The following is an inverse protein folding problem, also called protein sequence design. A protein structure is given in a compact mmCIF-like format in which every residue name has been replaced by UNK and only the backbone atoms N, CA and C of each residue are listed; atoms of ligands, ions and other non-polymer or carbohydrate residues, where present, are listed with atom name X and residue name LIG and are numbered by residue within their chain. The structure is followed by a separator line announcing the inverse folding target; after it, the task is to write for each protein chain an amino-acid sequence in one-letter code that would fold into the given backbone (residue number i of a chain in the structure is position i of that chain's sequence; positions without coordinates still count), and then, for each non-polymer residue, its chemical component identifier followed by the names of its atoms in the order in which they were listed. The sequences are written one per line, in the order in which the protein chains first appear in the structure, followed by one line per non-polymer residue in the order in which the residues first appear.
data_IF_610075609485
#
_entry.id   IF_610075609485
#
_cell.length_a   1.000
_cell.length_b   1.000
_cell.length_c   1.000
_cell.angle_alpha   90.00
_cell.angle_beta   90.00
_cell.angle_gamma   90.00
#
_symmetry.space_group_name_H-M   'P 1'
#
loop_
_entity.id
_entity.type
_entity.pdbx_description
1 polymer ?
#
# COMPACT_ATOMS: atom_id res chain seq x y z
N UNK A 1 7.26 -52.12 -19.60
CA UNK A 1 6.80 -50.83 -20.30
C UNK A 1 7.05 -51.00 -21.42
N UNK A 2 6.25 -50.53 -22.42
CA UNK A 2 6.49 -49.86 -24.41
C UNK A 2 7.56 -49.26 -24.15
N UNK A 3 8.39 -49.19 -25.27
CA UNK A 3 9.44 -48.24 -25.31
C UNK A 3 9.13 -46.81 -26.20
N UNK A 4 8.04 -46.94 -26.69
CA UNK A 4 7.35 -45.15 -27.26
C UNK A 4 6.76 -44.50 -25.49
N UNK A 5 6.06 -45.98 -24.73
CA UNK A 5 5.80 -45.11 -23.55
C UNK A 5 6.64 -44.68 -22.76
N UNK A 6 7.49 -45.23 -22.41
CA UNK A 6 8.80 -44.90 -21.96
C UNK A 6 9.65 -43.47 -22.60
N UNK A 7 10.09 -43.68 -24.01
CA UNK A 7 10.17 -41.85 -24.78
C UNK A 7 9.20 -40.74 -24.38
N UNK A 8 8.21 -41.31 -24.54
CA UNK A 8 7.01 -40.01 -24.03
C UNK A 8 7.40 -39.77 -22.23
N UNK A 9 7.68 -40.43 -21.31
CA UNK A 9 7.47 -40.20 -20.75
C UNK A 9 8.93 -39.61 -19.92
N UNK A 10 10.17 -39.54 -20.62
CA UNK A 10 11.42 -38.93 -20.71
C UNK A 10 11.19 -37.60 -20.94
N UNK A 11 10.09 -37.01 -21.50
CA UNK A 11 9.90 -35.64 -21.81
C UNK A 11 9.29 -35.28 -20.61
N UNK A 12 8.22 -35.79 -19.40
CA UNK A 12 8.10 -35.27 -17.97
C UNK A 12 8.89 -35.30 -17.21
N UNK A 13 9.76 -36.27 -16.86
CA UNK A 13 10.85 -36.17 -16.29
C UNK A 13 11.38 -35.29 -15.80
N UNK A 14 11.64 -34.08 -16.00
CA UNK A 14 12.84 -32.95 -16.66
C UNK A 14 11.68 -32.38 -15.20
N UNK A 15 10.49 -32.11 -15.89
CA UNK A 15 9.44 -31.22 -14.75
C UNK A 15 9.14 -31.28 -14.01
N UNK A 16 8.91 -33.21 -13.59
CA UNK A 16 8.75 -33.50 -12.13
C UNK A 16 10.12 -33.17 -11.36
N UNK A 17 11.27 -33.35 -12.19
CA UNK A 17 12.38 -33.46 -11.11
C UNK A 17 12.84 -31.86 -10.69
N UNK A 18 12.40 -30.72 -11.19
CA UNK A 18 12.40 -29.40 -11.37
C UNK A 18 11.39 -29.04 -10.11
N UNK A 19 10.26 -29.72 -9.71
CA UNK A 19 9.07 -29.18 -9.10
C UNK A 19 9.22 -30.11 -7.42
N UNK A 20 9.82 -31.66 -7.85
CA UNK A 20 9.38 -32.45 -6.62
C UNK A 20 9.70 -31.93 -4.94
N UNK A 21 10.81 -31.24 -5.33
CA UNK A 21 11.75 -30.96 -4.20
C UNK A 21 11.24 -29.21 -3.46
N UNK A 22 10.20 -28.65 -4.31
CA UNK A 22 9.75 -26.99 -4.62
C UNK A 22 8.61 -27.31 -3.05
N UNK A 23 8.17 -26.77 -2.01
CA UNK A 23 7.00 -27.35 -0.91
C UNK A 23 6.06 -26.53 -1.39
N UNK A 24 6.04 -25.95 -2.26
CA UNK A 24 4.84 -25.27 -2.76
C UNK A 24 4.38 -25.81 -3.91
N UNK A 25 4.47 -26.56 -4.62
CA UNK A 25 4.56 -26.96 -6.04
C UNK A 25 3.63 -27.90 -5.57
N UNK A 26 3.07 -27.96 -4.83
CA UNK A 26 2.26 -29.50 -4.30
C UNK A 26 1.26 -30.45 -5.38
N UNK A 27 0.32 -29.19 -5.92
CA UNK A 27 -0.54 -29.54 -6.23
C UNK A 27 -0.29 -30.39 -7.60
N UNK A 28 0.69 -29.31 -8.47
CA UNK A 28 2.31 -29.95 -9.63
C UNK A 28 2.41 -31.01 -9.62
N UNK A 29 3.16 -31.45 -8.28
CA UNK A 29 3.86 -32.85 -8.35
C UNK A 29 3.11 -33.81 -7.81
N UNK A 30 1.92 -33.71 -7.37
CA UNK A 30 0.73 -34.74 -7.20
C UNK A 30 0.19 -35.05 -9.07
N UNK A 31 0.08 -34.34 -9.94
CA UNK A 31 -0.05 -34.55 -11.23
C UNK A 31 1.01 -35.25 -12.01
N UNK A 32 2.16 -34.68 -11.41
CA UNK A 32 3.27 -35.66 -12.47
C UNK A 32 3.34 -36.93 -11.60
N UNK A 33 3.04 -36.93 -10.14
CA UNK A 33 2.75 -38.45 -9.69
C UNK A 33 1.68 -39.71 -10.17
N UNK A 34 0.76 -38.73 -10.21
CA UNK A 34 -0.30 -39.66 -10.99
C UNK A 34 -0.16 -40.28 -12.24
N UNK A 35 0.40 -39.20 -12.89
CA UNK A 35 0.85 -39.96 -14.15
C UNK A 35 1.77 -40.49 -14.66
N UNK A 36 2.59 -41.06 -13.99
CA UNK A 36 4.07 -42.08 -13.98
C UNK A 36 3.08 -42.96 -13.20
N UNK A 37 2.16 -43.27 -12.11
CA UNK A 37 1.56 -43.79 -11.73
C UNK A 37 0.23 -44.55 -12.76
N UNK A 38 -0.24 -43.57 -13.61
CA UNK A 38 -0.96 -43.84 -14.56
C UNK A 38 -0.32 -45.27 -15.76
N UNK A 39 0.82 -44.40 -15.87
CA UNK A 39 1.97 -45.22 -16.79
C UNK A 39 2.58 -46.40 -16.32
N UNK A 40 2.75 -46.65 -15.11
CA UNK A 40 2.91 -48.01 -14.23
C UNK A 40 2.08 -49.17 -14.82
N UNK A 41 1.05 -48.41 -14.57
CA UNK A 41 -0.71 -49.17 -14.71
C UNK A 41 -0.81 -49.70 -16.07
N UNK A 42 -0.53 -48.87 -16.97
CA UNK A 42 -0.42 -49.07 -18.44
C UNK A 42 -0.43 -50.39 -19.36
N UNK A 43 -0.71 -51.15 -19.82
CA UNK A 43 -0.50 -51.80 -20.91
C UNK A 43 0.30 -51.86 -21.78
N UNK A 44 0.34 -50.20 -22.39
CA UNK A 44 0.95 -50.02 -23.39
C UNK A 44 0.68 -48.48 -23.89
N UNK A 45 1.12 -48.26 -25.07
CA UNK A 45 1.30 -46.66 -25.34
C UNK A 45 -0.20 -46.24 -25.39
N UNK A 46 -1.21 -47.00 -26.32
CA UNK A 46 -2.77 -46.63 -26.18
C UNK A 46 -3.80 -46.76 -25.18
N UNK A 47 -3.41 -47.60 -24.19
CA UNK A 47 -4.04 -47.54 -22.48
C UNK A 47 -3.82 -45.75 -22.13
N UNK A 48 -2.81 -45.89 -22.28
CA UNK A 48 -2.30 -45.15 -21.14
C UNK A 48 -2.91 -43.01 -21.86
N UNK A 49 -2.57 -43.43 -23.13
CA UNK A 49 -3.22 -42.04 -23.94
C UNK A 49 -4.91 -41.76 -23.59
N UNK A 50 -5.72 -43.12 -23.89
CA UNK A 50 -7.17 -43.07 -23.98
C UNK A 50 -7.07 -42.28 -22.53
N UNK A 51 -6.61 -43.31 -21.34
CA UNK A 51 -6.88 -42.57 -19.54
C UNK A 51 -6.30 -41.69 -19.09
N UNK A 52 -4.74 -41.50 -19.69
CA UNK A 52 -4.68 -39.94 -19.37
C UNK A 52 -5.42 -38.93 -20.42
N UNK A 53 -6.10 -38.71 -21.21
CA UNK A 53 -7.06 -38.32 -22.18
C UNK A 53 -8.38 -37.94 -21.27
N UNK A 54 -9.18 -38.96 -20.89
CA UNK A 54 -10.09 -39.24 -19.45
C UNK A 54 -9.89 -38.60 -18.32
N UNK A 55 -8.40 -38.58 -18.33
CA UNK A 55 -8.36 -37.67 -16.88
C UNK A 55 -8.04 -36.08 -17.24
N UNK A 56 -7.70 -35.85 -18.35
CA UNK A 56 -7.01 -34.66 -18.84
C UNK A 56 -5.73 -34.24 -18.40
N UNK A 57 -4.83 -35.13 -18.54
CA UNK A 57 -3.85 -35.18 -17.67
C UNK A 57 -2.54 -33.82 -18.36
N UNK A 58 -2.76 -33.89 -19.59
CA UNK A 58 -2.14 -32.74 -20.75
C UNK A 58 -2.37 -31.43 -19.70
N UNK A 59 -3.84 -31.09 -19.55
CA UNK A 59 -4.41 -29.48 -19.31
C UNK A 59 -3.95 -29.55 -17.79
N UNK A 60 -4.30 -30.62 -16.77
CA UNK A 60 -4.10 -30.47 -15.33
C UNK A 60 -2.33 -30.06 -15.55
N UNK A 61 -1.28 -30.55 -16.11
CA UNK A 61 0.37 -30.55 -15.86
C UNK A 61 0.14 -29.18 -16.08
N UNK A 62 -0.13 -28.43 -17.20
CA UNK A 62 -0.30 -27.09 -17.70
C UNK A 62 -0.95 -26.40 -16.29
N UNK A 63 -2.05 -26.53 -15.82
CA UNK A 63 -2.77 -25.72 -15.11
C UNK A 63 -2.15 -25.36 -13.60
N UNK A 64 -2.04 -26.58 -13.28
CA UNK A 64 -1.05 -26.69 -11.50
C UNK A 64 -0.40 -26.07 -11.07
N UNK A 65 0.93 -26.33 -12.18
CA UNK A 65 2.23 -24.90 -11.92
C UNK A 65 1.46 -23.47 -11.84
N UNK A 66 0.36 -23.08 -13.11
CA UNK A 66 -0.11 -22.04 -12.80
C UNK A 66 -0.68 -21.92 -11.36
N UNK A 67 -1.86 -22.58 -11.19
CA UNK A 67 -2.46 -22.26 -9.78
C UNK A 67 -1.18 -22.63 -8.60
N UNK A 68 0.04 -23.36 -8.10
CA UNK A 68 0.53 -22.98 -7.36
C UNK A 68 1.30 -21.76 -7.20
N UNK A 69 1.83 -21.44 -8.64
CA UNK A 69 2.46 -20.32 -8.72
C UNK A 69 1.90 -18.94 -7.83
N UNK A 70 0.77 -18.87 -8.96
CA UNK A 70 -0.50 -17.68 -8.24
C UNK A 70 -0.73 -17.78 -6.47
N UNK A 71 -0.98 -18.97 -6.00
CA UNK A 71 -1.16 -19.34 -4.54
C UNK A 71 0.13 -18.86 -3.86
N UNK A 72 1.45 -19.19 -4.08
CA UNK A 72 2.26 -18.18 -3.76
C UNK A 72 2.96 -17.16 -3.15
N UNK A 73 2.43 -16.60 -4.73
CA UNK A 73 2.06 -14.87 -4.51
C UNK A 73 1.31 -14.21 -3.64
N UNK A 74 -0.33 -15.00 -3.84
CA UNK A 74 -0.86 -14.44 -3.20
C UNK A 74 -0.88 -15.05 -1.34
N UNK A 75 -0.08 -15.70 -1.39
CA UNK A 75 0.46 -15.93 0.21
C UNK A 75 1.13 -14.81 0.66
N UNK A 76 2.11 -14.15 -0.57
CA UNK A 76 3.28 -13.27 0.00
C UNK A 76 2.80 -11.74 -0.59
N UNK A 77 1.58 -11.57 -0.85
CA UNK A 77 0.97 -10.20 -0.68
C UNK A 77 0.64 -9.80 0.62
N UNK A 78 0.66 -8.05 0.64
CA UNK A 78 0.12 -7.84 1.88
C UNK A 78 -1.28 -8.11 2.27
N UNK A 79 -2.23 -8.68 2.71
CA UNK A 79 -3.68 -8.61 3.42
C UNK A 79 -4.23 -7.69 2.70
N UNK A 80 -3.89 -6.50 2.48
CA UNK A 80 -4.68 -5.43 2.09
C UNK A 80 -4.31 -5.04 1.14
N UNK A 81 -3.39 -5.29 0.11
CA UNK A 81 -3.63 -4.98 -1.45
C UNK A 81 -4.36 -6.20 -1.92
N UNK A 82 -6.06 -5.82 -1.57
CA UNK A 82 -6.89 -6.98 -2.26
C UNK A 82 -6.71 -6.68 -3.61
N UNK A 83 -6.81 -5.45 -4.80
CA UNK A 83 -6.47 -5.85 -6.10
C UNK A 83 -5.91 -6.90 -6.56
N UNK A 84 -4.33 -7.04 -5.89
CA UNK A 84 -3.58 -8.16 -6.03
C UNK A 84 -3.84 -9.21 -5.83
N UNK A 85 -4.44 -9.50 -4.67
CA UNK A 85 -4.80 -11.08 -3.93
C UNK A 85 -5.64 -11.42 -4.69
N UNK A 86 -6.88 -10.62 -5.22
CA UNK A 86 -8.54 -10.71 -6.25
C UNK A 86 -7.54 -11.20 -7.27
N UNK A 87 -6.82 -10.52 -8.10
CA UNK A 87 -5.86 -11.31 -9.63
C UNK A 87 -5.72 -12.50 -9.36
N UNK A 88 -4.80 -12.78 -8.30
CA UNK A 88 -4.30 -14.34 -8.14
C UNK A 88 -5.05 -14.97 -8.31
N UNK A 89 -6.39 -14.69 -6.92
CA UNK A 89 -7.45 -15.99 -6.59
C UNK A 89 -8.36 -15.85 -8.13
N UNK A 90 -8.59 -14.73 -9.07
CA UNK A 90 -9.28 -15.19 -9.99
C UNK A 90 -8.13 -16.13 -11.01
N UNK A 91 -7.08 -15.69 -11.46
CA UNK A 91 -6.11 -16.66 -12.26
C UNK A 91 -6.16 -17.43 -11.50
N UNK A 92 -6.31 -18.03 -10.29
CA UNK A 92 -5.79 -19.54 -9.71
C UNK A 92 -7.60 -20.64 -10.02
N UNK A 93 -8.66 -19.41 -10.02
CA UNK A 93 -9.95 -20.20 -10.32
C UNK A 93 -9.74 -20.76 -11.78
N UNK A 94 -9.20 -19.66 -12.71
CA UNK A 94 -9.03 -19.95 -14.11
C UNK A 94 -7.67 -21.27 -14.31
N UNK A 95 -7.47 -21.73 -13.69
CA UNK A 95 -6.35 -23.22 -13.85
C UNK A 95 -7.15 -24.01 -13.10
N UNK A 96 -7.98 -23.66 -12.86
CA UNK A 96 -8.83 -24.56 -11.81
C UNK A 96 -9.67 -25.17 -12.53
N UNK A 97 -10.33 -24.30 -13.19
CA UNK A 97 -11.17 -24.55 -14.13
C UNK A 97 -11.32 -24.97 -15.65
N UNK A 98 -9.98 -24.50 -16.15
CA UNK A 98 -9.92 -25.08 -17.51
C UNK A 98 -9.81 -26.50 -17.86
N UNK A 99 -10.01 -26.53 -18.86
CA UNK A 99 -9.90 -27.86 -19.92
C UNK A 99 -8.81 -27.87 -20.82
N UNK A 100 -8.51 -27.52 -21.58
CA UNK A 100 -7.32 -27.33 -22.09
C UNK A 100 -6.21 -26.25 -21.74
N UNK A 101 -5.14 -26.45 -22.69
CA UNK A 101 -4.28 -25.38 -22.05
C UNK A 101 -4.49 -24.21 -23.30
N UNK A 102 -4.93 -24.40 -24.05
CA UNK A 102 -6.03 -23.42 -24.80
C UNK A 102 -6.77 -22.14 -24.33
N UNK A 103 -7.32 -23.05 -23.40
CA UNK A 103 -8.64 -21.94 -22.88
C UNK A 103 -7.76 -22.03 -21.19
N UNK A 104 -6.80 -22.26 -20.82
CA UNK A 104 -6.01 -21.96 -19.86
C UNK A 104 -5.37 -20.71 -20.53
N UNK A 105 -4.96 -20.44 -21.49
CA UNK A 105 -4.47 -19.03 -22.13
C UNK A 105 -5.07 -17.79 -22.16
N UNK A 106 -6.42 -18.36 -22.68
CA UNK A 106 -7.12 -17.17 -22.72
C UNK A 106 -7.44 -16.93 -21.55
N UNK A 107 -7.65 -17.63 -20.72
CA UNK A 107 -8.70 -17.05 -19.52
C UNK A 107 -8.20 -16.45 -18.54
N UNK A 108 -6.71 -17.00 -18.43
CA UNK A 108 -5.39 -16.29 -17.79
C UNK A 108 -5.55 -14.95 -18.42
N UNK A 109 -5.33 -15.01 -19.83
CA UNK A 109 -5.04 -13.18 -20.07
C UNK A 109 -6.34 -12.20 -20.28
N UNK A 110 -7.50 -12.97 -20.39
CA UNK A 110 -8.47 -12.22 -19.91
C UNK A 110 -8.54 -11.81 -18.21
N UNK A 111 -8.46 -12.35 -17.47
CA UNK A 111 -7.99 -12.42 -15.98
C UNK A 111 -7.04 -11.17 -15.98
N UNK A 112 -5.90 -11.31 -16.33
CA UNK A 112 -4.49 -10.22 -16.26
C UNK A 112 -5.10 -8.65 -16.78
N UNK A 113 -5.85 -9.05 -18.08
CA UNK A 113 -6.27 -7.88 -18.46
C UNK A 113 -7.15 -7.17 -17.63
N UNK A 114 -8.39 -8.00 -16.79
CA UNK A 114 -9.54 -7.05 -16.02
C UNK A 114 -8.04 -6.80 -14.72
N UNK A 115 -7.66 -7.56 -14.26
CA UNK A 115 -6.84 -7.03 -13.27
C UNK A 115 -6.09 -5.27 -13.36
N UNK A 116 -5.30 -5.61 -14.40
CA UNK A 116 -4.52 -4.61 -14.67
C UNK A 116 -5.42 -2.95 -14.66
N UNK A 117 -6.68 -2.83 -15.36
CA UNK A 117 -7.37 -1.48 -14.76
C UNK A 117 -7.48 -1.58 -13.42
N UNK A 118 -7.96 -2.63 -12.39
CA UNK A 118 -8.20 -2.07 -11.10
C UNK A 118 -6.82 -1.96 -10.34
N UNK A 119 -5.93 -2.68 -10.72
CA UNK A 119 -4.51 -2.32 -10.05
C UNK A 119 -3.93 -0.89 -10.13
N UNK A 120 -4.15 -0.79 -11.80
CA UNK A 120 -3.86 0.89 -12.16
C UNK A 120 -4.47 2.12 -11.63
N UNK A 121 -5.67 1.88 -11.39
CA UNK A 121 -6.56 2.46 -10.43
C UNK A 121 -6.28 2.98 -9.61
N UNK A 122 -5.57 1.53 -8.92
CA UNK A 122 -5.54 1.66 -6.99
C UNK A 122 -3.95 2.29 -6.64
N UNK A 123 -3.15 1.75 -7.74
CA UNK A 123 -1.99 2.96 -7.68
C UNK A 123 -1.77 4.07 -7.87
N UNK A 124 -3.01 4.42 -9.03
CA UNK A 124 -3.21 6.10 -8.68
C UNK A 124 -4.18 6.70 -8.33
N UNK A 125 -5.11 5.98 -6.89
CA UNK A 125 -5.50 5.99 -5.81
C UNK A 125 -4.29 6.33 -4.38
N UNK A 126 -3.10 5.51 -4.55
CA UNK A 126 -1.97 5.60 -3.82
C UNK A 126 -1.44 6.80 -3.56
N UNK A 127 -1.13 7.31 -5.09
CA UNK A 127 -0.47 8.17 -5.55
C UNK A 127 -0.77 9.43 -4.84
N UNK A 128 -2.55 9.52 -5.19
CA UNK A 128 -3.16 10.85 -4.67
C UNK A 128 -3.35 11.26 -3.05
N UNK A 129 -3.43 9.95 -2.56
CA UNK A 129 -3.66 9.65 -0.91
C UNK A 129 -1.92 10.16 -0.32
N UNK A 130 -1.03 9.23 -0.82
CA UNK A 130 0.59 9.75 -0.64
C UNK A 130 0.74 10.99 -0.91
N UNK A 131 -0.02 11.82 -1.80
CA UNK A 131 0.78 13.50 -2.60
C UNK A 131 -0.48 14.05 -1.37
N UNK A 132 -1.69 13.87 -0.94
CA UNK A 132 -2.48 14.42 0.14
C UNK A 132 -1.83 14.58 1.62
N UNK A 133 -1.14 13.08 2.20
CA UNK A 133 -0.48 13.00 3.22
C UNK A 133 1.22 13.94 3.28
N UNK A 134 2.09 13.91 1.85
CA UNK A 134 3.07 14.99 1.69
C UNK A 134 2.93 16.19 1.74
N UNK A 135 1.78 17.04 1.09
CA UNK A 135 1.08 18.43 1.44
C UNK A 135 0.74 18.74 2.70
N UNK A 136 0.15 17.51 3.24
CA UNK A 136 -0.76 18.43 4.90
C UNK A 136 1.09 18.49 5.44
N UNK A 137 1.95 17.50 5.57
CA UNK A 137 3.38 17.76 6.31
C UNK A 137 3.82 19.05 5.51
N UNK A 138 3.85 19.82 4.17
CA UNK A 138 4.46 20.68 3.76
C UNK A 138 3.89 21.90 4.45
N UNK A 139 2.73 21.71 4.75
CA UNK A 139 1.73 22.52 5.17
C UNK A 139 2.22 23.10 6.46
N UNK A 140 2.39 21.70 7.23
CA UNK A 140 2.66 22.49 8.52
C UNK A 140 4.16 22.51 8.86
N UNK A 141 5.07 22.12 7.68
CA UNK A 141 6.52 23.28 7.99
C UNK A 141 6.17 24.85 7.61
N UNK A 142 5.17 25.01 6.34
CA UNK A 142 5.22 26.31 5.85
C UNK A 142 4.49 27.17 6.92
N UNK A 143 3.44 26.51 7.82
CA UNK A 143 3.00 27.38 8.58
C UNK A 143 3.94 27.51 9.75
N UNK A 144 4.78 27.05 10.06
CA UNK A 144 5.83 27.38 10.78
C UNK A 144 6.55 28.38 10.22
N UNK A 145 6.93 28.21 9.45
CA UNK A 145 7.97 29.34 8.64
C UNK A 145 7.41 30.02 8.68
N UNK A 146 6.01 31.06 8.63
CA UNK A 146 5.42 31.72 8.21
C UNK A 146 4.90 32.62 9.40
N UNK A 147 5.09 31.47 10.12
CA UNK A 147 5.04 32.01 12.09
C UNK A 147 6.29 32.94 12.51
N UNK A 148 7.03 32.14 12.15
CA UNK A 148 8.86 32.67 12.12
C UNK A 148 9.27 34.09 11.14
N UNK A 149 8.86 33.82 9.98
CA UNK A 149 9.23 35.13 8.83
C UNK A 149 8.17 35.26 7.85
N UNK A 150 7.12 36.45 8.78
CA UNK A 150 5.77 36.15 7.82
C UNK A 150 6.08 36.72 6.49
N UNK A 151 6.91 37.84 6.42
CA UNK A 151 6.95 38.61 5.21
C UNK A 151 8.00 37.52 3.88
N UNK A 152 8.04 36.75 4.36
CA UNK A 152 9.19 35.77 3.13
C UNK A 152 8.02 34.36 2.79
N UNK A 153 7.15 33.78 4.19
CA UNK A 153 6.55 32.54 3.71
C UNK A 153 5.19 32.34 3.80
N UNK A 154 4.21 33.57 4.27
CA UNK A 154 3.06 34.08 4.44
C UNK A 154 2.45 34.17 3.21
N UNK A 155 3.54 34.42 1.78
CA UNK A 155 2.50 34.07 0.68
C UNK A 155 2.15 32.67 0.14
N UNK A 156 3.87 31.62 0.07
CA UNK A 156 3.73 30.54 -0.03
C UNK A 156 2.78 29.73 1.20
N UNK A 157 2.81 29.98 2.17
CA UNK A 157 1.62 29.48 2.59
C UNK A 157 0.27 29.27 2.37
N UNK A 158 0.08 30.64 2.24
CA UNK A 158 -1.49 30.65 1.95
C UNK A 158 -1.70 29.48 0.10
N UNK A 159 -0.45 30.11 -0.39
CA UNK A 159 -0.65 29.20 -1.78
C UNK A 159 -0.71 27.51 -1.53
N UNK A 160 0.11 27.04 -0.83
CA UNK A 160 -0.12 25.78 -0.08
C UNK A 160 -1.38 25.07 0.67
N UNK A 161 -1.97 26.00 0.96
CA UNK A 161 -3.52 26.09 1.92
C UNK A 161 -4.26 25.69 0.78
N UNK A 162 -4.33 26.57 -0.29
CA UNK A 162 -5.34 26.77 -1.22
C UNK A 162 -5.18 25.52 -2.70
N UNK A 163 -3.73 25.17 -2.33
CA UNK A 163 -3.79 23.68 -3.48
C UNK A 163 -4.30 22.55 -2.96
N UNK A 164 -3.55 21.91 -1.21
CA UNK A 164 -4.35 21.75 -0.54
C UNK A 164 -5.90 20.97 -0.65
N UNK A 165 -6.82 22.53 -1.11
CA UNK A 165 -8.14 22.82 -0.20
C UNK A 165 -8.76 22.03 -2.17
N UNK A 166 -8.02 22.23 -3.30
CA UNK A 166 -8.57 22.03 -4.22
C UNK A 166 -8.33 20.94 -4.51
N UNK A 167 -6.99 20.46 -4.46
CA UNK A 167 -6.61 18.79 -4.45
C UNK A 167 -7.65 17.91 -3.42
N UNK A 168 -7.82 18.33 -2.61
CA UNK A 168 -8.74 17.55 -1.43
C UNK A 168 -10.00 17.54 -1.95
N UNK A 169 -10.87 18.65 -2.28
CA UNK A 169 -11.96 18.87 -3.23
C UNK A 169 -12.07 17.73 -4.44
N UNK A 170 -10.82 18.06 -5.38
CA UNK A 170 -11.09 17.41 -6.71
C UNK A 170 -10.91 15.61 -6.40
N UNK A 171 -10.12 15.64 -5.45
CA UNK A 171 -10.29 14.10 -4.89
C UNK A 171 -11.31 13.18 -4.17
N UNK A 172 -12.41 13.76 -3.31
CA UNK A 172 -13.05 13.39 -3.05
C UNK A 172 -14.44 13.76 -4.12
N UNK A 173 -15.01 14.93 -4.70
CA UNK A 173 -15.50 14.60 -6.26
C UNK A 173 -15.12 13.91 -7.48
N UNK A 174 -14.02 13.68 -7.99
CA UNK A 174 -14.02 12.96 -9.21
C UNK A 174 -14.04 11.35 -8.60
N UNK A 175 -12.79 11.32 -7.38
CA UNK A 175 -12.72 10.00 -7.40
C UNK A 175 -13.40 9.19 -6.26
N UNK A 176 -14.60 10.01 -5.20
CA UNK A 176 -14.69 9.42 -3.84
C UNK A 176 -13.65 9.59 -3.23
N UNK A 177 -12.16 9.91 -2.86
CA UNK A 177 -11.45 9.79 -2.07
C UNK A 177 -11.61 11.15 -1.06
N UNK A 178 -12.80 11.06 -0.10
CA UNK A 178 -12.75 11.48 0.90
C UNK A 178 -12.40 11.08 2.28
N UNK A 179 -12.23 11.86 3.06
CA UNK A 179 -11.14 11.40 4.41
C UNK A 179 -12.09 10.34 5.56
N UNK A 180 -13.19 10.01 5.05
CA UNK A 180 -13.74 8.77 5.81
C UNK A 180 -13.51 7.11 4.67
N UNK A 181 -12.87 7.63 3.67
CA UNK A 181 -13.40 6.96 2.33
C UNK A 181 -11.25 5.80 2.61
N UNK A 182 -10.85 7.46 2.97
CA UNK A 182 -9.13 6.96 3.36
C UNK A 182 -9.00 6.36 4.20
N UNK A 183 -9.34 6.87 5.58
CA UNK A 183 -9.29 6.43 7.24
C UNK A 183 -10.20 5.31 7.00
N UNK A 184 -11.15 5.11 6.80
CA UNK A 184 -12.13 3.69 6.58
C UNK A 184 -11.33 2.74 6.27
N UNK A 185 -10.46 3.10 4.89
CA UNK A 185 -9.89 1.57 4.42
C UNK A 185 -8.50 1.89 4.97
N UNK A 186 -8.05 0.43 5.10
CA UNK A 186 -6.94 0.39 6.33
C UNK A 186 -5.28 0.06 5.04
N UNK A 187 -6.04 0.49 3.89
CA UNK A 187 -4.67 0.41 3.15
C UNK A 187 -4.68 1.77 2.69
N UNK A 188 -5.36 2.56 2.79
CA UNK A 188 -5.21 4.32 2.24
C UNK A 188 -4.98 4.52 3.35
N UNK A 189 -5.59 4.24 4.70
CA UNK A 189 -4.93 4.54 6.30
C UNK A 189 -3.44 4.61 6.07
N UNK A 190 -2.95 3.27 5.62
CA UNK A 190 -1.65 3.34 5.74
C UNK A 190 -0.78 4.15 4.57
N UNK A 191 -1.36 4.32 3.70
CA UNK A 191 -0.56 4.95 2.75
C UNK A 191 -0.50 6.62 2.76
N UNK A 192 -2.16 6.79 3.98
CA UNK A 192 -1.55 8.69 4.12
C UNK A 192 -0.60 8.43 5.39
N UNK A 193 -0.78 7.48 6.11
CA UNK A 193 0.18 7.62 7.06
C UNK A 193 1.56 7.15 6.74
N UNK A 194 2.11 7.16 5.29
CA UNK A 194 3.45 7.01 4.88
C UNK A 194 3.97 8.18 4.44
N UNK A 195 4.29 9.62 5.15
CA UNK A 195 4.86 10.23 4.34
C UNK A 195 6.74 10.15 3.92
N UNK A 196 6.38 10.15 1.93
CA UNK A 196 7.35 9.83 1.62
C UNK A 196 8.47 10.71 2.11
N UNK A 197 9.95 10.72 2.58
CA UNK A 197 11.15 11.21 2.97
C UNK A 197 10.99 12.73 1.59
N UNK A 198 11.15 13.34 1.82
CA UNK A 198 11.08 14.97 1.47
C UNK A 198 12.72 15.25 0.70
N UNK A 199 13.62 14.00 1.80
CA UNK A 199 15.29 14.26 0.43
C UNK A 199 15.82 13.01 0.86
N UNK A 200 16.58 11.92 0.79
CA UNK A 200 17.17 11.26 1.15
C UNK A 200 17.85 10.80 1.95
N UNK A 201 18.13 12.12 2.64
CA UNK A 201 19.06 12.11 4.15
C UNK A 201 18.58 12.60 5.37
N UNK A 202 16.96 12.40 5.04
CA UNK A 202 15.99 12.03 6.28
C UNK A 202 15.50 10.35 6.93
N UNK A 203 16.66 9.98 7.35
CA UNK A 203 15.96 8.77 7.67
C UNK A 203 15.07 8.39 8.48
N UNK A 204 14.32 9.03 8.54
CA UNK A 204 12.84 8.93 9.67
C UNK A 204 11.67 8.83 9.10
N UNK A 205 11.20 7.69 8.36
CA UNK A 205 9.52 6.99 8.04
C UNK A 205 9.34 5.80 8.38
N UNK A 206 9.80 5.81 9.51
CA UNK A 206 8.49 4.57 10.26
C UNK A 206 7.68 5.49 11.45
N UNK A 207 8.01 6.48 11.49
CA UNK A 207 7.26 7.70 12.49
C UNK A 207 5.89 8.36 12.39
N UNK A 208 5.62 7.84 11.07
CA UNK A 208 4.29 8.02 10.30
C UNK A 208 3.36 7.48 10.74
N UNK A 209 3.01 6.21 11.71
CA UNK A 209 1.98 5.30 11.56
C UNK A 209 1.42 5.53 13.26
N UNK A 210 1.88 6.66 13.64
CA UNK A 210 1.15 7.53 15.37
C UNK A 210 -0.15 7.59 14.94
N UNK A 211 -1.19 6.69 15.70
CA UNK A 211 -2.79 7.44 16.07
C UNK A 211 -2.89 9.21 16.00
N UNK A 212 -1.98 9.94 16.42
CA UNK A 212 -2.06 11.18 16.71
C UNK A 212 -2.09 12.25 15.77
N UNK A 213 -1.29 11.44 14.84
CA UNK A 213 -0.92 12.08 13.57
C UNK A 213 -2.01 12.14 12.59
N UNK A 214 -2.89 10.90 12.49
CA UNK A 214 -4.60 11.03 11.84
C UNK A 214 -5.30 12.50 12.58
N UNK A 215 -5.13 12.69 13.84
CA UNK A 215 -6.14 13.48 14.05
C UNK A 215 -5.46 15.04 13.78
N UNK A 216 -4.53 15.10 14.20
CA UNK A 216 -3.72 16.21 13.28
C UNK A 216 -3.78 16.45 11.99
N UNK A 217 -3.67 14.99 11.46
CA UNK A 217 -3.80 16.04 9.74
C UNK A 217 -5.29 15.94 9.85
N UNK A 218 -6.37 15.72 10.44
CA UNK A 218 -8.08 15.74 10.37
C UNK A 218 -8.20 16.80 10.80
N UNK A 219 -7.71 17.50 11.75
CA UNK A 219 -7.78 19.04 12.43
C UNK A 219 -7.34 20.10 11.33
N UNK A 220 -5.51 20.00 10.95
CA UNK A 220 -5.36 20.28 9.99
C UNK A 220 -5.92 21.04 8.52
N UNK A 221 -6.69 19.62 8.22
CA UNK A 221 -7.62 19.24 6.68
C UNK A 221 -8.79 20.56 6.74
N UNK A 222 -9.69 19.86 8.16
CA UNK A 222 -10.91 20.38 8.07
C UNK A 222 -11.09 21.95 8.87
N UNK A 223 -10.10 21.90 10.24
CA UNK A 223 -10.06 22.87 10.85
C UNK A 223 -9.58 24.65 10.49
N UNK A 224 -8.40 24.32 9.61
CA UNK A 224 -7.61 25.17 8.72
C UNK A 224 -7.85 25.24 7.69
N UNK A 225 -7.12 24.32 6.79
CA UNK A 225 -7.02 24.51 5.39
C UNK A 225 -8.58 24.65 4.13
N UNK A 226 -9.33 23.76 4.97
CA UNK A 226 -10.57 23.75 4.12
C UNK A 226 -11.88 24.54 4.82
N UNK A 227 -11.38 25.25 6.21
CA UNK A 227 -12.36 26.26 6.92
C UNK A 227 -11.96 27.79 6.25
N UNK A 228 -13.33 28.54 6.33
CA UNK A 228 -13.13 29.58 6.17
C UNK A 228 -11.62 30.90 6.89
N UNK A 229 -11.33 30.33 7.79
CA UNK A 229 -10.66 30.74 8.28
C UNK A 229 -9.20 32.04 8.00
N UNK A 230 -9.10 33.10 8.11
CA UNK A 230 -8.03 33.79 7.35
C UNK A 230 -6.74 33.29 8.08
N UNK A 231 -5.58 33.41 7.15
CA UNK A 231 -4.14 33.13 7.35
C UNK A 231 -3.62 33.93 8.10
N UNK A 232 -4.03 34.34 9.43
CA UNK A 232 -3.54 35.35 10.49
C UNK A 232 -4.40 34.27 11.55
N UNK A 233 -5.98 34.61 11.49
CA UNK A 233 -6.15 33.80 12.45
C UNK A 233 -5.74 31.96 12.80
N UNK A 234 -5.33 31.21 11.13
CA UNK A 234 -4.74 30.01 11.36
C UNK A 234 -3.22 30.30 11.73
N UNK A 235 -2.73 31.09 12.07
CA UNK A 235 -1.16 31.20 12.25
C UNK A 235 -1.13 31.32 13.60
N UNK A 236 -2.17 32.18 13.63
CA UNK A 236 -2.16 32.31 15.56
C UNK A 236 -2.98 31.05 16.50
N UNK A 237 -3.40 30.10 15.43
CA UNK A 237 -4.32 29.13 16.43
C UNK A 237 -3.35 28.17 17.06
N UNK A 238 -3.74 28.05 18.43
CA UNK A 238 -2.96 26.58 18.87
C UNK A 238 -3.67 25.54 18.34
N UNK A 239 -3.00 24.44 18.17
CA UNK A 239 -3.11 23.04 17.18
C UNK A 239 -3.40 22.32 18.47
N UNK A 240 -4.90 21.49 18.81
CA UNK A 240 -4.99 20.70 19.75
C UNK A 240 -4.19 19.12 20.05
N UNK A 241 -3.52 19.08 18.36
CA UNK A 241 -3.06 17.90 18.35
C UNK A 241 -1.80 18.76 17.08
N UNK A 242 -0.59 17.54 17.60
CA UNK A 242 1.03 17.98 17.17
C UNK A 242 1.39 16.64 16.66
N UNK A 243 1.28 17.36 15.17
CA UNK A 243 2.34 16.21 14.13
C UNK A 243 3.60 15.97 15.26
N UNK A 244 3.51 14.29 15.47
CA UNK A 244 4.45 13.81 16.24
C UNK A 244 5.50 12.93 14.83
N UNK A 245 6.79 13.42 14.71
CA UNK A 245 8.04 13.36 14.28
C UNK A 245 8.47 12.08 14.77
N UNK A 246 8.32 11.28 15.90
CA UNK A 246 8.45 10.22 16.68
C UNK A 246 7.92 9.68 18.10
N UNK A 247 7.36 8.67 18.23
CA UNK A 247 7.30 7.67 19.26
C UNK A 247 8.43 7.57 20.40
N UNK A 248 9.32 7.90 21.28
CA UNK A 248 10.20 8.24 22.18
C UNK A 248 9.33 9.24 23.43
N UNK A 249 8.88 9.38 23.72
CA UNK A 249 8.42 10.39 25.12
C UNK A 249 9.51 10.72 26.05
N UNK A 250 10.64 10.60 26.09
CA UNK A 250 11.51 10.75 26.83
C UNK A 250 12.48 12.25 26.17
N UNK A 251 12.42 11.87 24.94
CA UNK A 251 13.10 12.82 24.10
C UNK A 251 12.53 13.83 23.79
N UNK A 252 10.98 13.42 23.23
CA UNK A 252 10.37 14.51 23.00
C UNK A 252 9.27 15.77 24.46
N UNK A 253 9.72 15.44 25.60
CA UNK A 253 10.22 15.93 27.07
C UNK A 253 10.79 16.59 26.50
N UNK A 254 12.20 15.88 26.44
CA UNK A 254 13.24 16.95 26.68
C UNK A 254 13.13 17.91 25.53
N UNK A 255 13.28 17.69 23.94
CA UNK A 255 12.54 18.53 23.08
C UNK A 255 11.43 19.97 23.37
N UNK A 256 10.29 19.48 24.05
CA UNK A 256 9.48 20.12 24.14
C UNK A 256 10.15 21.36 25.66
N UNK A 257 10.63 20.73 26.15
CA UNK A 257 11.47 21.94 27.35
C UNK A 257 12.40 22.45 26.47
N UNK A 258 12.83 22.29 25.84
CA UNK A 258 13.96 23.27 25.02
C UNK A 258 13.51 23.61 24.49
N UNK A 259 12.25 23.41 23.35
CA UNK A 259 11.54 24.59 22.58
C UNK A 259 11.12 25.69 23.62
N UNK A 260 10.84 25.21 24.01
CA UNK A 260 9.63 26.36 25.41
C UNK A 260 10.70 27.00 25.78
N UNK A 261 11.84 26.73 26.18
CA UNK A 261 12.96 27.59 27.08
C UNK A 261 13.01 28.32 25.84
N UNK A 262 13.59 28.32 24.78
CA UNK A 262 14.08 28.56 23.62
C UNK A 262 13.41 29.78 23.32
N UNK A 263 11.79 29.97 23.08
CA UNK A 263 10.40 30.18 22.72
C UNK A 263 10.72 31.55 23.73
N UNK A 264 10.73 31.55 25.35
CA UNK A 264 10.69 32.31 25.84
C UNK A 264 12.19 32.69 26.28
N UNK A 265 13.14 32.81 25.47
CA UNK A 265 14.56 33.81 25.44
C UNK A 265 14.24 34.73 24.16
N UNK A 266 13.22 34.36 23.37
CA UNK A 266 13.35 35.16 22.04
C UNK A 266 12.32 35.97 22.54
N UNK A 267 11.39 35.75 23.44
CA UNK A 267 10.24 36.43 24.01
C UNK A 267 10.72 37.62 25.06
N UNK A 268 11.33 37.35 25.64
CA UNK A 268 11.92 38.24 27.29
C UNK A 268 12.56 39.40 26.25
N UNK A 269 12.87 39.33 25.34
CA UNK A 269 13.51 40.35 24.64
C UNK A 269 12.58 41.36 24.54
N UNK A 270 11.14 41.13 24.25
CA UNK A 270 10.30 42.33 24.32
C UNK A 270 9.74 42.88 25.37
N UNK A 271 9.62 44.16 25.81
CA UNK A 271 9.15 44.58 26.88
C UNK A 271 7.94 44.15 27.79
N UNK A 272 6.83 43.83 26.53
CA UNK A 272 5.80 44.13 27.44
C UNK A 272 5.42 42.41 27.52
N UNK A 273 6.26 41.24 27.48
CA UNK A 273 6.04 40.19 27.58
C UNK A 273 7.19 39.62 29.42
N UNK A 274 6.04 40.16 29.91
CA UNK A 274 6.28 39.86 31.87
C UNK A 274 5.63 38.40 32.22
N UNK A 275 7.01 37.49 32.51
CA UNK A 275 6.71 36.18 32.77
C UNK A 275 5.54 35.65 33.36
N UNK A 276 4.94 36.56 34.79
CA UNK A 276 4.65 36.31 36.08
C UNK A 276 3.27 37.14 35.05
N UNK A 277 3.13 37.43 34.31
CA UNK A 277 1.87 38.11 33.76
C UNK A 277 1.36 37.52 32.82
N UNK A 278 2.19 36.83 32.59
CA UNK A 278 1.62 35.30 31.11
C UNK A 278 1.62 34.13 31.90
N UNK A 279 1.64 33.73 33.03
CA UNK A 279 1.33 32.79 33.96
C UNK A 279 0.27 32.44 34.59
N UNK A 280 -0.22 33.84 35.34
CA UNK A 280 -1.19 33.94 36.00
C UNK A 280 -2.55 35.00 35.23
N UNK A 281 -2.30 34.89 33.43
CA UNK A 281 -3.56 35.22 32.73
C UNK A 281 -4.30 33.79 32.61
N UNK A 282 -5.24 33.44 33.30
CA UNK A 282 -6.46 32.80 32.93
C UNK A 282 -6.93 32.61 31.92
N UNK A 283 -6.30 31.49 30.90
CA UNK A 283 -7.18 31.40 29.97
C UNK A 283 -6.89 29.57 29.56
#
# INVERSE_FOLDING_TARGET
MDEQLKKLLSGYAAGYEAVRDQPHMRRTRAVYEELFALAEKSDGLSVFQRDAERLRMAARITAEPVYDTYSLQREKHDPNETPLRDREESVMRAASSSRSPDELAYLVELEMARAKKEIARDSFFQYLVVSLANRLFSYNIGKANARVSPRDYLGPFIMVREEIAKSYRYMEHAFGLGWDAITGTPRYLKWLLNFQPLSADTTRVYSALDPGNLEWMREALFEEILSDKSAAGILMRVSDHVFNPSPDETEAKAARAKTVAAAWDHIKKYPWADREKLQNADY
#
